data_IF_410012604195
#
_entry.id   IF_410012604195
#
_cell.length_a   1.000
_cell.length_b   1.000
_cell.length_c   1.000
_cell.angle_alpha   90.00
_cell.angle_beta   90.00
_cell.angle_gamma   90.00
#
_symmetry.space_group_name_H-M   'P 1'
#
loop_
_entity.id
_entity.type
_entity.pdbx_description
1 polymer ?
#
# COMPACT_ATOMS: atom_id res chain seq x y z
N UNK A 1 -12.28 -0.37 18.02
CA UNK A 1 -11.40 -0.29 17.23
C UNK A 1 -11.46 0.18 15.78
N UNK A 2 -11.10 1.76 15.84
CA UNK A 2 -11.71 2.45 14.65
C UNK A 2 -10.38 1.93 13.37
N UNK A 3 -10.62 1.10 12.37
CA UNK A 3 -10.46 0.91 11.20
C UNK A 3 -10.39 2.19 10.13
N UNK A 4 -9.27 3.05 10.21
CA UNK A 4 -9.22 3.78 9.30
C UNK A 4 -9.01 3.67 8.02
N UNK A 5 -9.17 3.59 7.27
CA UNK A 5 -9.74 3.16 5.87
C UNK A 5 -8.54 3.86 5.12
N UNK A 6 -7.31 3.22 5.45
CA UNK A 6 -6.14 3.55 4.53
C UNK A 6 -6.60 3.86 2.99
N UNK A 7 -6.28 5.08 2.28
CA UNK A 7 -6.68 5.45 1.50
C UNK A 7 -6.02 4.63 0.26
N UNK A 8 -6.49 4.11 -0.83
CA UNK A 8 -5.65 3.30 -2.09
C UNK A 8 -4.72 4.18 -2.66
N UNK A 9 -4.68 5.71 -2.15
CA UNK A 9 -3.62 6.45 -2.82
C UNK A 9 -2.25 6.71 -1.73
N UNK A 10 -2.23 6.46 -0.65
CA UNK A 10 -1.23 5.89 0.39
C UNK A 10 -0.34 4.82 0.38
N UNK A 11 -1.45 3.99 -0.15
CA UNK A 11 -0.74 2.57 -0.48
C UNK A 11 0.35 2.87 -1.68
N UNK A 12 -0.30 3.28 -2.71
CA UNK A 12 0.48 3.94 -3.90
C UNK A 12 2.25 4.56 -3.69
N UNK A 13 1.27 5.35 -2.60
CA UNK A 13 2.61 5.96 -2.59
C UNK A 13 3.75 5.75 -1.64
N UNK A 14 3.34 4.81 -0.62
CA UNK A 14 4.01 3.88 0.06
C UNK A 14 5.43 3.18 -0.99
N UNK A 15 4.29 2.23 -1.97
CA UNK A 15 5.13 1.72 -2.83
C UNK A 15 5.56 1.98 -4.19
N UNK A 16 5.41 3.50 -3.85
CA UNK A 16 6.56 4.24 -5.17
C UNK A 16 7.89 4.88 -4.41
N UNK A 17 7.74 4.96 -2.89
CA UNK A 17 8.82 5.26 -1.90
C UNK A 17 10.03 4.17 -2.15
N UNK A 18 9.10 2.62 -1.39
CA UNK A 18 9.66 1.54 -1.27
C UNK A 18 10.80 1.21 -3.00
N UNK A 19 10.05 1.33 -3.86
CA UNK A 19 11.03 1.14 -5.20
C UNK A 19 11.86 2.42 -5.64
N UNK A 20 11.69 3.28 -5.13
CA UNK A 20 13.15 4.33 -5.29
C UNK A 20 14.05 3.99 -4.15
N UNK A 21 13.88 3.06 -3.31
CA UNK A 21 14.78 2.53 -2.51
C UNK A 21 15.91 3.16 -1.57
N UNK A 22 15.46 4.90 -1.62
CA UNK A 22 15.94 5.79 -0.61
C UNK A 22 15.72 5.95 0.47
N UNK A 23 14.57 5.13 0.96
CA UNK A 23 13.61 5.64 2.30
C UNK A 23 13.92 4.33 3.26
N UNK A 24 13.74 3.99 4.28
CA UNK A 24 13.48 3.17 5.23
C UNK A 24 12.04 2.54 5.03
N UNK A 25 11.91 1.55 5.44
CA UNK A 25 10.20 1.62 5.96
C UNK A 25 9.63 2.32 6.59
N UNK A 26 10.20 1.82 7.80
CA UNK A 26 10.02 3.33 9.16
C UNK A 26 9.38 4.93 8.88
N UNK A 27 10.35 4.85 7.93
CA UNK A 27 10.24 6.70 7.44
C UNK A 27 8.93 6.28 6.53
N UNK A 28 9.36 5.36 5.72
CA UNK A 28 7.89 5.33 4.43
C UNK A 28 6.17 5.02 5.46
N UNK A 29 6.30 4.61 6.34
CA UNK A 29 5.52 4.21 7.34
C UNK A 29 4.65 5.90 8.04
N UNK A 30 5.87 6.32 8.19
CA UNK A 30 5.39 7.68 8.73
C UNK A 30 5.22 8.20 8.18
N UNK A 31 5.56 8.96 6.71
CA UNK A 31 5.53 9.69 5.77
C UNK A 31 3.71 9.41 5.09
N UNK A 32 3.21 8.22 5.13
CA UNK A 32 1.62 7.75 4.46
C UNK A 32 1.46 7.10 5.22
N UNK A 33 1.69 7.62 6.52
CA UNK A 33 0.71 6.79 7.71
C UNK A 33 0.04 5.42 7.90
N UNK A 34 0.94 4.52 6.81
CA UNK A 34 0.71 3.13 6.93
C UNK A 34 1.92 2.39 7.53
N UNK A 35 0.85 1.59 8.26
CA UNK A 35 1.73 0.69 9.09
C UNK A 35 2.81 -0.62 8.46
N UNK A 36 4.29 -0.82 8.74
CA UNK A 36 4.91 -1.75 7.89
C UNK A 36 4.26 -3.20 7.67
N UNK A 37 3.20 -3.79 8.07
CA UNK A 37 2.66 -4.89 7.86
C UNK A 37 1.78 -4.17 6.83
N UNK A 38 1.00 -3.24 6.89
CA UNK A 38 0.13 -3.05 5.35
C UNK A 38 1.17 -2.73 4.55
N UNK A 39 2.01 -1.97 4.50
CA UNK A 39 2.80 -1.70 3.27
C UNK A 39 3.36 -3.08 2.66
N UNK A 40 4.11 -4.37 3.93
CA UNK A 40 4.52 -5.40 3.21
C UNK A 40 3.57 -6.16 2.26
N UNK A 41 2.50 -6.16 2.86
CA UNK A 41 0.75 -6.52 2.27
C UNK A 41 0.71 -6.01 0.86
N UNK A 42 0.67 -4.11 1.12
CA UNK A 42 0.47 -3.94 -0.48
C UNK A 42 1.81 -4.28 -1.26
N UNK A 43 2.65 -4.20 -0.86
CA UNK A 43 3.70 -4.60 -1.99
C UNK A 43 4.03 -6.06 -2.80
N UNK A 44 3.50 -6.94 -1.32
CA UNK A 44 3.51 -7.94 -2.14
C UNK A 44 2.29 -7.81 -3.55
N UNK A 45 1.16 -7.72 -3.02
CA UNK A 45 -0.42 -7.94 -3.79
C UNK A 45 0.50 -7.14 -5.10
N UNK A 46 1.09 -5.78 -5.07
CA UNK A 46 1.50 -5.05 -6.15
C UNK A 46 2.83 -5.69 -7.09
N UNK A 47 3.47 -6.61 -6.34
CA UNK A 47 4.22 -7.57 -7.57
C UNK A 47 3.23 -8.91 -7.91
N UNK A 48 2.28 -9.38 -7.01
CA UNK A 48 1.83 -10.55 -7.78
C UNK A 48 0.95 -9.94 -8.67
N UNK A 49 0.26 -8.51 -8.73
CA UNK A 49 -0.96 -8.28 -9.60
C UNK A 49 -0.58 -7.28 -10.26
N UNK A 50 0.47 -6.32 -10.06
CA UNK A 50 0.25 -4.60 -10.66
C UNK A 50 -0.05 -4.02 -10.29
N UNK A 51 -1.42 -4.18 -9.06
CA UNK A 51 -1.92 -3.31 -8.57
C UNK A 51 -2.51 -3.59 -6.89
N UNK A 52 -2.17 -1.95 -6.54
CA UNK A 52 -3.08 -2.33 -4.73
C UNK A 52 -4.04 -1.52 -4.79
N UNK A 53 -4.73 -1.40 -5.63
CA UNK A 53 -6.17 -1.14 -5.24
C UNK A 53 -6.80 -2.59 -4.71
N UNK A 54 -7.53 -2.83 -3.60
CA UNK A 54 -8.79 -3.42 -3.17
C UNK A 54 -9.08 -3.67 -4.82
N UNK A 55 -9.74 -5.16 -5.32
CA UNK A 55 -10.15 -5.14 -6.52
C UNK A 55 -11.55 -5.04 -6.00
N UNK A 56 -11.81 -3.91 -6.60
CA UNK A 56 -13.11 -3.62 -6.93
C UNK A 56 -14.07 -4.33 -7.73
N UNK A 57 -14.45 -5.64 -7.18
CA UNK A 57 -15.67 -6.37 -7.11
C UNK A 57 -15.60 -6.00 -8.72
N UNK A 58 -15.26 -6.59 -9.49
CA UNK A 58 -15.28 -6.66 -10.89
C UNK A 58 -16.53 -7.29 -11.13
N UNK A 59 -18.07 -6.45 -10.98
CA UNK A 59 -19.57 -6.90 -11.14
C UNK A 59 -19.09 -7.60 -12.72
N UNK A 60 -19.17 -9.04 -12.44
CA UNK A 60 -19.70 -10.11 -13.08
C UNK A 60 -20.97 -10.08 -13.99
N UNK A 61 -20.83 -9.58 -14.72
CA UNK A 61 -22.21 -9.00 -15.74
C UNK A 61 -22.24 -10.60 -16.43
#
# INVERSE_FOLDING_TARGET
MVYHKISNDNRMTAIRLCLRGLDSVKDISQLTNISPASLYCAFQQYNTTGSVTFPEAVNRG
#
